data_IF_900368162282
#
_entry.id   IF_900368162282
#
_cell.length_a   1.000
_cell.length_b   1.000
_cell.length_c   1.000
_cell.angle_alpha   90.00
_cell.angle_beta   90.00
_cell.angle_gamma   90.00
#
_symmetry.space_group_name_H-M   'P 1'
#
loop_
_entity.id
_entity.type
_entity.pdbx_description
1 polymer ?
#
# COMPACT_ATOMS: atom_id res chain seq x y z
N UNK A 1 -9.34 23.13 14.56
CA UNK A 1 -8.91 21.90 14.49
C UNK A 1 -8.00 21.64 13.09
N UNK A 2 -7.41 21.29 13.30
CA UNK A 2 -6.41 21.32 11.68
C UNK A 2 -6.52 20.01 11.25
N UNK A 3 -6.69 18.90 10.14
CA UNK A 3 -6.89 17.78 10.08
C UNK A 3 -5.33 17.53 8.69
N UNK A 4 -4.94 16.57 9.65
CA UNK A 4 -4.00 15.94 8.34
C UNK A 4 -4.76 15.14 7.60
N UNK A 5 -4.75 14.87 5.96
CA UNK A 5 -4.97 14.03 4.99
C UNK A 5 -4.22 13.10 4.42
N UNK A 6 -4.53 11.68 4.72
CA UNK A 6 -3.43 10.40 3.74
C UNK A 6 -4.27 10.16 3.09
N UNK A 7 -3.72 10.17 1.75
CA UNK A 7 -3.93 9.39 0.91
C UNK A 7 -3.29 7.78 0.43
N UNK A 8 -3.71 6.69 0.57
CA UNK A 8 -3.04 5.63 0.18
C UNK A 8 -3.39 5.40 -0.99
N UNK A 9 -2.12 5.15 -2.04
CA UNK A 9 -2.24 4.63 -3.25
C UNK A 9 -1.85 3.32 -3.78
N UNK A 10 -2.44 1.89 -3.62
CA UNK A 10 -1.62 0.95 -4.34
C UNK A 10 -1.02 1.01 -5.30
N UNK A 11 -0.17 0.26 -5.72
CA UNK A 11 0.57 0.68 -7.61
C UNK A 11 -0.51 -0.23 -8.26
N UNK A 12 -0.29 0.35 -9.69
CA UNK A 12 -1.23 -0.04 -10.62
C UNK A 12 -0.90 -1.66 -10.93
N UNK A 13 -1.62 -1.93 -11.90
CA UNK A 13 -1.58 -3.66 -12.41
C UNK A 13 -0.65 -3.97 -12.86
N UNK A 14 0.10 -5.46 -12.48
CA UNK A 14 1.61 -5.30 -13.02
C UNK A 14 1.18 -6.61 -13.78
N UNK A 15 2.10 -6.67 -14.34
CA UNK A 15 2.47 -7.93 -15.16
C UNK A 15 2.51 -9.58 -14.57
N UNK A 16 2.64 -9.52 -13.04
CA UNK A 16 2.46 -10.53 -12.10
C UNK A 16 1.30 -10.58 -11.64
N UNK A 17 0.54 -9.73 -11.74
CA UNK A 17 -0.88 -9.24 -11.19
C UNK A 17 -2.01 -10.07 -12.38
N UNK A 18 -1.08 -9.63 -13.59
CA UNK A 18 -2.39 -10.55 -14.81
C UNK A 18 -2.21 -11.82 -14.68
N UNK A 19 -0.76 -12.53 -14.22
CA UNK A 19 -1.09 -13.94 -14.16
C UNK A 19 -1.41 -14.77 -12.87
N UNK A 20 -1.78 -13.55 -11.84
CA UNK A 20 -2.39 -13.79 -10.24
C UNK A 20 -1.39 -14.76 -9.66
N UNK A 21 0.04 -14.43 -9.91
CA UNK A 21 1.42 -14.13 -9.33
C UNK A 21 1.49 -12.98 -8.21
N UNK A 22 2.15 -13.43 -7.30
CA UNK A 22 2.35 -12.21 -5.97
C UNK A 22 4.20 -11.83 -6.19
N UNK A 23 3.80 -10.81 -6.31
CA UNK A 23 4.84 -9.87 -6.87
C UNK A 23 5.85 -9.40 -5.73
N UNK A 24 5.31 -9.44 -4.42
CA UNK A 24 6.04 -9.14 -3.34
C UNK A 24 7.63 -8.39 -4.04
N UNK A 25 9.17 -8.25 -3.52
CA UNK A 25 9.82 -7.57 -4.20
C UNK A 25 10.71 -7.70 -5.21
N UNK A 26 9.69 -7.94 -5.93
CA UNK A 26 9.94 -8.28 -7.34
C UNK A 26 10.12 -7.01 -8.36
N UNK A 27 11.00 -7.04 -9.27
CA UNK A 27 10.66 -6.14 -10.55
C UNK A 27 9.60 -6.17 -11.34
N UNK A 28 8.28 -5.89 -10.07
CA UNK A 28 7.48 -6.01 -11.25
C UNK A 28 7.28 -4.89 -11.74
N UNK A 29 6.23 -4.66 -13.53
CA UNK A 29 6.59 -3.55 -14.28
C UNK A 29 4.87 -3.29 -14.34
N UNK A 30 3.88 -2.04 -14.62
CA UNK A 30 3.47 -1.69 -14.95
C UNK A 30 2.66 -2.06 -16.19
N UNK A 31 1.65 -2.57 -16.34
CA UNK A 31 0.71 -3.05 -17.97
C UNK A 31 0.51 -2.21 -18.23
N UNK A 32 -0.58 -2.18 -19.29
CA UNK A 32 -1.27 -0.93 -20.21
C UNK A 32 -2.51 -0.40 -19.14
N UNK A 33 -3.28 -1.42 -18.63
CA UNK A 33 -4.33 -1.26 -17.71
C UNK A 33 -3.16 -0.88 -16.28
N UNK A 34 -2.15 -1.27 -15.92
CA UNK A 34 -1.76 -0.41 -14.99
C UNK A 34 -1.23 1.01 -15.15
N UNK A 35 -1.03 1.28 -16.27
CA UNK A 35 -0.56 2.84 -16.72
C UNK A 35 -1.75 3.64 -16.55
N UNK A 36 -2.85 3.41 -17.43
CA UNK A 36 -4.28 3.61 -17.25
C UNK A 36 -4.93 4.07 -15.94
N UNK A 37 -4.19 3.27 -15.04
CA UNK A 37 -5.01 3.47 -13.83
C UNK A 37 -4.06 4.52 -13.24
N UNK A 38 -2.71 4.51 -13.31
CA UNK A 38 -1.99 5.57 -13.00
C UNK A 38 -2.20 7.27 -13.27
N UNK A 39 -2.76 7.36 -14.63
CA UNK A 39 -3.15 8.58 -15.14
C UNK A 39 -4.09 8.84 -14.48
N UNK A 40 -5.42 7.91 -14.48
CA UNK A 40 -6.73 8.02 -13.89
C UNK A 40 -6.33 8.60 -12.25
N UNK A 41 -5.36 8.14 -11.22
CA UNK A 41 -5.46 8.53 -10.25
C UNK A 41 -5.22 10.24 -9.99
N UNK A 42 -4.28 10.43 -10.99
CA UNK A 42 -3.92 12.03 -11.34
C UNK A 42 -5.34 12.73 -11.96
N UNK A 43 -5.92 12.14 -12.69
CA UNK A 43 -7.17 13.16 -12.78
C UNK A 43 -8.18 13.05 -11.61
N UNK A 44 -8.30 12.29 -10.96
CA UNK A 44 -9.29 11.54 -9.14
C UNK A 44 -8.70 13.09 -8.67
N UNK A 45 -7.25 13.24 -8.52
CA UNK A 45 -6.49 14.12 -7.96
C UNK A 45 -6.32 15.76 -8.50
N UNK A 46 -6.92 16.01 -9.59
CA UNK A 46 -6.54 16.91 -10.25
C UNK A 46 -6.74 18.39 -9.60
N UNK A 47 -8.07 18.16 -8.34
CA UNK A 47 -8.13 19.34 -7.71
C UNK A 47 -8.00 19.53 -6.22
N UNK A 48 -7.52 18.30 -6.03
CA UNK A 48 -7.03 17.69 -4.72
C UNK A 48 -5.38 19.09 -3.92
N UNK A 49 -6.10 19.38 -3.11
CA UNK A 49 -4.32 20.36 -2.65
C UNK A 49 -3.38 19.61 -2.14
N UNK A 50 -2.54 18.52 -3.02
CA UNK A 50 -1.74 17.71 -2.37
C UNK A 50 -0.33 18.63 -1.75
N UNK A 51 -0.22 18.61 -0.67
CA UNK A 51 0.97 19.18 0.32
C UNK A 51 2.46 18.03 -0.47
N UNK A 52 2.35 16.98 -0.58
CA UNK A 52 3.42 15.94 -0.66
C UNK A 52 3.46 14.56 -0.96
N UNK A 53 4.04 13.70 -1.79
CA UNK A 53 4.09 12.96 -2.29
C UNK A 53 5.39 11.64 -1.57
N UNK A 54 4.94 10.33 -1.64
CA UNK A 54 5.47 9.46 -0.89
C UNK A 54 5.44 8.21 -1.68
N UNK A 55 6.60 7.49 -1.80
CA UNK A 55 6.30 6.33 -2.43
C UNK A 55 7.59 5.09 -2.15
N UNK A 56 7.02 4.12 -2.00
CA UNK A 56 7.87 3.06 -1.87
C UNK A 56 8.99 2.77 -3.17
N UNK A 57 9.94 2.32 -3.21
CA UNK A 57 11.18 2.67 -3.96
C UNK A 57 10.53 1.87 -5.18
N UNK A 58 9.98 0.40 -5.31
CA UNK A 58 9.95 -0.15 -6.47
C UNK A 58 9.31 0.46 -7.62
N UNK A 59 9.69 0.35 -8.89
CA UNK A 59 9.72 0.87 -9.42
C UNK A 59 7.75 1.08 -10.14
N UNK A 60 6.96 -0.53 -9.32
CA UNK A 60 5.84 -0.32 -9.90
C UNK A 60 5.01 1.38 -9.45
N UNK A 61 5.39 1.30 -8.22
CA UNK A 61 4.51 2.29 -7.32
C UNK A 61 5.05 3.88 -8.11
N UNK A 62 6.29 4.02 -8.17
CA UNK A 62 6.56 5.14 -9.09
C UNK A 62 5.94 5.76 -9.76
N UNK A 63 6.49 4.58 -10.57
CA UNK A 63 5.47 4.83 -12.04
C UNK A 63 3.94 5.07 -12.20
N UNK A 64 3.02 4.35 -10.91
CA UNK A 64 1.79 4.38 -10.58
C UNK A 64 1.70 6.03 -10.13
N UNK A 65 2.37 6.37 -9.14
CA UNK A 65 2.51 7.99 -8.50
C UNK A 65 2.91 9.05 -9.82
N UNK A 66 4.05 8.73 -10.68
CA UNK A 66 4.46 10.05 -10.98
C UNK A 66 3.59 10.74 -12.26
N UNK A 67 2.10 10.13 -12.89
CA UNK A 67 1.66 11.52 -13.37
C UNK A 67 0.63 12.25 -12.39
N UNK A 68 0.67 12.08 -11.14
CA UNK A 68 0.24 12.56 -10.46
C UNK A 68 1.24 13.78 -9.78
N UNK A 69 2.36 13.21 -9.55
CA UNK A 69 3.20 13.50 -8.79
C UNK A 69 4.10 14.90 -9.94
N UNK A 70 3.99 14.96 -11.03
CA UNK A 70 4.29 15.51 -12.43
C UNK A 70 3.01 16.51 -12.59
N UNK A 71 1.68 16.54 -12.39
CA UNK A 71 0.63 17.22 -12.53
C UNK A 71 0.83 18.13 -11.34
N UNK A 72 1.03 18.10 -9.94
CA UNK A 72 0.96 18.98 -9.08
C UNK A 72 2.24 19.35 -8.84
N UNK A 73 3.83 19.04 -9.84
CA UNK A 73 4.70 19.88 -10.06
C UNK A 73 5.36 19.04 -8.64
N UNK A 74 5.25 18.34 -7.78
CA UNK A 74 6.15 17.99 -7.20
C UNK A 74 6.81 16.56 -7.20
N UNK A 75 8.04 16.50 -6.09
CA UNK A 75 8.82 15.72 -6.55
C UNK A 75 8.26 14.29 -5.82
N UNK A 76 8.41 13.11 -6.02
CA UNK A 76 8.18 11.51 -5.09
C UNK A 76 9.55 11.28 -3.97
N UNK A 77 9.16 11.62 -2.38
CA UNK A 77 10.02 10.85 -1.52
C UNK A 77 9.83 9.50 -1.35
N UNK A 78 10.98 8.87 -1.69
CA UNK A 78 11.23 7.21 -1.55
C UNK A 78 11.56 7.19 -0.21
N UNK A 79 10.66 6.11 0.37
CA UNK A 79 10.63 5.82 1.71
C UNK A 79 10.64 4.35 1.71
N UNK A 80 11.66 3.78 2.25
CA UNK A 80 12.37 2.11 2.06
C UNK A 80 11.64 1.45 2.89
N UNK A 81 11.05 1.42 3.96
CA UNK A 81 9.55 1.52 5.01
C UNK A 81 8.43 1.19 4.42
N UNK A 82 8.31 1.84 2.92
CA UNK A 82 7.50 1.39 2.67
C UNK A 82 7.42 0.25 1.31
N UNK A 83 8.43 -0.64 1.24
CA UNK A 83 8.79 -1.53 0.70
C UNK A 83 7.66 -3.35 0.75
N UNK A 84 7.34 -3.40 -0.35
CA UNK A 84 6.02 -4.64 -0.09
C UNK A 84 6.59 -5.83 1.13
N UNK A 85 6.13 -6.42 1.36
CA UNK A 85 6.37 -7.57 2.61
C UNK A 85 8.08 -8.70 1.67
N UNK A 86 8.36 -8.97 2.23
CA UNK A 86 9.67 -10.35 2.29
C UNK A 86 8.94 -11.53 1.83
N UNK A 87 9.03 -12.08 1.07
CA UNK A 87 8.38 -13.55 1.26
C UNK A 87 8.85 -13.74 0.25
N UNK A 88 10.24 -14.73 0.00
CA UNK A 88 10.91 -15.31 -0.68
C UNK A 88 10.28 -16.79 -1.26
N UNK A 89 9.53 -17.44 -0.28
CA UNK A 89 9.05 -18.67 -0.90
C UNK A 89 8.06 -18.51 -1.65
N UNK A 90 6.85 -17.32 -1.19
CA UNK A 90 5.61 -17.48 -1.93
C UNK A 90 6.15 -16.16 -3.13
N UNK A 91 7.36 -15.98 -3.39
CA UNK A 91 7.35 -15.55 -4.82
C UNK A 91 7.17 -16.07 -5.96
N UNK A 92 6.49 -15.60 -6.84
CA UNK A 92 6.55 -16.08 -8.05
C UNK A 92 5.26 -17.45 -8.28
N UNK A 93 4.61 -17.48 -6.62
CA UNK A 93 3.67 -18.43 -6.72
C UNK A 93 2.20 -17.62 -7.00
N UNK A 94 1.34 -19.18 -7.47
CA UNK A 94 0.14 -18.17 -7.64
C UNK A 94 -0.86 -17.85 -6.24
N UNK A 95 -1.52 -16.76 -6.40
CA UNK A 95 -2.26 -15.73 -5.18
C UNK A 95 -3.06 -17.58 -4.26
N UNK A 96 -3.28 -18.28 -4.77
CA UNK A 96 -4.18 -19.36 -3.72
C UNK A 96 -2.95 -20.09 -3.09
N UNK A 97 -2.76 -19.40 -1.66
CA UNK A 97 -2.48 -19.82 -0.95
C UNK A 97 -2.65 -21.01 0.23
N UNK A 98 -3.93 -21.14 -0.27
CA UNK A 98 -4.75 -22.93 0.29
C UNK A 98 -3.69 -23.79 0.98
N UNK A 99 -2.96 -24.60 0.99
CA UNK A 99 -1.99 -25.26 1.50
C UNK A 99 -0.21 -24.57 2.32
N UNK A 100 -0.61 -23.30 1.84
CA UNK A 100 0.78 -22.63 3.49
C UNK A 100 0.41 -22.87 4.64
N UNK A 101 1.47 -23.99 5.10
CA UNK A 101 1.41 -23.72 7.00
C UNK A 101 2.50 -22.54 7.36
N UNK A 102 1.50 -21.67 8.50
CA UNK A 102 1.89 -20.73 8.81
C UNK A 102 3.62 -21.08 9.50
N UNK A 103 4.70 -20.56 9.21
CA UNK A 103 5.83 -20.60 10.21
C UNK A 103 5.91 -18.73 10.00
N UNK A 104 6.28 -18.34 11.16
CA UNK A 104 6.44 -17.29 11.89
C UNK A 104 7.26 -16.02 11.63
N UNK A 105 6.90 -16.27 10.05
CA UNK A 105 8.10 -15.14 9.07
C UNK A 105 7.88 -15.63 7.56
N UNK A 106 6.71 -15.04 7.06
CA UNK A 106 5.58 -15.58 6.29
C UNK A 106 6.61 -15.48 4.50
N UNK A 107 6.78 -17.08 4.22
CA UNK A 107 6.79 -17.34 3.14
C UNK A 107 8.87 -17.69 3.14
N UNK A 108 9.07 -17.41 4.71
CA UNK A 108 10.75 -17.60 4.56
C UNK A 108 11.24 -16.01 5.23
N UNK A 109 10.64 -15.11 5.23
CA UNK A 109 10.93 -13.88 5.32
C UNK A 109 10.33 -13.29 6.32
N UNK A 110 10.01 -11.59 6.25
CA UNK A 110 8.91 -11.07 7.18
C UNK A 110 8.56 -11.46 8.01
N UNK A 111 7.87 -11.40 9.50
CA UNK A 111 7.03 -10.80 10.07
C UNK A 111 5.84 -10.26 9.72
N UNK A 112 4.17 -10.58 10.27
CA UNK A 112 3.34 -9.11 9.37
C UNK A 112 3.36 -8.27 10.68
N UNK A 113 3.80 -8.63 12.18
CA UNK A 113 4.20 -7.53 13.18
C UNK A 113 5.25 -7.07 12.85
N UNK A 114 6.38 -7.17 12.01
CA UNK A 114 7.08 -6.60 11.68
C UNK A 114 7.33 -6.01 10.54
N UNK A 115 6.43 -5.55 9.63
CA UNK A 115 6.32 -5.52 8.78
C UNK A 115 4.71 -3.99 9.13
N UNK A 116 3.97 -3.98 10.16
CA UNK A 116 3.60 -3.65 10.58
C UNK A 116 3.88 -2.43 11.57
N UNK A 117 5.03 -2.61 12.54
CA UNK A 117 6.38 -2.26 13.13
C UNK A 117 7.00 -0.83 12.09
N UNK A 118 7.50 -1.11 11.08
CA UNK A 118 7.96 -0.20 10.04
C UNK A 118 6.83 0.67 9.79
N UNK A 119 5.82 0.06 9.35
CA UNK A 119 4.79 1.11 8.33
C UNK A 119 4.00 2.33 9.35
N UNK A 120 4.18 1.57 10.75
CA UNK A 120 3.46 2.47 11.45
C UNK A 120 4.36 3.63 11.99
N UNK A 121 5.48 3.03 11.84
CA UNK A 121 6.69 4.63 12.37
C UNK A 121 6.92 5.19 11.18
N UNK A 122 6.33 4.91 9.99
CA UNK A 122 6.62 5.49 8.57
C UNK A 122 5.51 6.66 8.93
N UNK A 123 4.11 6.11 9.37
CA UNK A 123 2.98 7.08 9.29
C UNK A 123 3.16 8.26 10.67
N UNK A 124 3.64 7.88 11.71
CA UNK A 124 3.87 8.48 12.65
C UNK A 124 4.79 9.47 12.31
N UNK A 125 5.65 9.45 11.57
CA UNK A 125 6.60 10.52 11.83
C UNK A 125 6.10 11.55 10.64
N UNK A 126 5.18 11.16 9.52
CA UNK A 126 4.56 11.54 8.28
C UNK A 126 3.69 12.53 9.20
N UNK A 127 2.85 12.23 9.93
CA UNK A 127 1.64 12.74 10.44
C UNK A 127 2.23 13.92 11.69
N UNK A 128 3.38 13.56 12.50
CA UNK A 128 4.14 14.59 13.04
C UNK A 128 4.90 16.27 12.04
N UNK A 129 5.09 15.74 10.77
CA UNK A 129 5.58 16.43 9.67
C UNK A 129 4.80 17.22 8.95
N UNK A 130 3.17 16.69 8.70
CA UNK A 130 2.88 16.91 7.89
C UNK A 130 0.89 17.61 8.88
N UNK A 131 1.49 18.59 9.37
CA UNK A 131 0.11 18.44 10.45
C UNK A 131 -1.02 19.83 9.80
N UNK A 132 -1.89 19.44 9.62
CA UNK A 132 -2.98 19.87 8.61
C UNK A 132 -2.82 19.95 7.25
N UNK A 133 -1.86 19.13 6.59
CA UNK A 133 -1.69 18.72 5.25
C UNK A 133 -2.19 17.85 4.58
N UNK A 134 -2.56 17.53 3.48
CA UNK A 134 -2.32 16.58 2.28
C UNK A 134 -1.33 16.07 2.35
N UNK A 135 -1.48 14.75 2.19
CA UNK A 135 -0.18 14.32 1.95
C UNK A 135 -0.58 12.24 0.97
N UNK A 136 -0.16 11.89 0.12
CA UNK A 136 -0.34 10.81 -0.98
C UNK A 136 0.65 9.97 -0.55
N UNK A 137 0.24 8.51 -0.56
CA UNK A 137 1.76 7.48 -0.36
C UNK A 137 1.40 6.24 -0.86
N UNK A 138 2.27 6.13 -1.64
CA UNK A 138 1.71 4.81 -2.88
C UNK A 138 2.62 4.01 -2.37
N UNK A 139 1.94 2.89 -2.13
CA UNK A 139 2.20 1.61 -1.63
C UNK A 139 2.13 0.64 -2.39
N UNK A 140 1.79 -1.40 -1.89
CA UNK A 140 1.41 -2.15 -1.99
C UNK A 140 0.29 -2.52 -1.38
N UNK A 141 0.09 -3.85 -1.95
CA UNK A 141 -1.54 -4.41 -1.13
C UNK A 141 -1.25 -4.99 0.55
N UNK A 142 -0.05 -4.80 0.95
CA UNK A 142 -0.13 -5.33 2.30
C UNK A 142 0.42 -4.14 3.08
N UNK A 143 1.03 -3.45 2.57
CA UNK A 143 1.62 -1.90 3.32
C UNK A 143 0.44 -1.10 3.22
N UNK A 144 -0.52 -0.92 1.99
CA UNK A 144 -1.34 -0.08 2.67
C UNK A 144 -2.72 -0.89 3.64
N UNK A 145 -3.17 -2.01 3.59
CA UNK A 145 -4.12 -2.75 4.28
C UNK A 145 -3.36 -1.93 5.55
N UNK A 146 -1.85 -2.36 6.27
CA UNK A 146 -1.24 -2.01 7.17
C UNK A 146 -1.11 -1.11 7.75
N UNK A 147 -0.74 0.15 6.51
CA UNK A 147 -1.14 1.55 7.19
C UNK A 147 -2.33 2.13 7.84
N UNK A 148 -3.90 1.34 7.02
CA UNK A 148 -4.84 1.61 7.51
C UNK A 148 -5.18 1.26 8.69
N UNK A 149 -4.57 -0.29 8.90
CA UNK A 149 -5.28 -0.78 10.07
C UNK A 149 -4.31 0.43 11.63
N UNK A 150 -3.17 0.88 11.21
CA UNK A 150 -3.11 2.22 12.19
C UNK A 150 -4.23 2.74 12.81
N UNK A 151 -5.37 3.04 11.64
CA UNK A 151 -5.99 4.22 12.27
C UNK A 151 -7.44 3.67 12.48
N UNK A 152 -7.50 2.60 11.97
CA UNK A 152 -9.01 1.30 12.47
C UNK A 152 -8.42 0.18 13.31
N UNK A 153 -8.50 0.62 14.52
CA UNK A 153 -8.50 -0.25 15.38
C UNK A 153 -9.69 -1.55 15.58
N UNK A 154 -10.63 -1.04 15.45
CA UNK A 154 -12.31 -2.10 15.31
C UNK A 154 -11.79 -3.02 14.42
N UNK A 155 -10.94 -2.94 13.40
CA UNK A 155 -10.43 -4.38 13.17
C UNK A 155 -9.76 -5.49 13.92
N UNK A 156 -9.69 -4.97 14.75
CA UNK A 156 -9.22 -6.55 15.74
C UNK A 156 -8.46 -7.60 15.09
N UNK A 157 -7.84 -6.65 13.65
CA UNK A 157 -6.58 -7.57 13.35
C UNK A 157 -5.47 -7.75 14.06
N UNK A 158 -5.18 -9.26 14.33
CA UNK A 158 -3.56 -9.89 15.06
C UNK A 158 -2.86 -9.98 14.29
N UNK A 159 -1.57 -9.38 14.13
CA UNK A 159 -0.35 -8.90 12.98
C UNK A 159 0.68 -10.22 13.38
N UNK A 160 0.35 -11.13 14.30
CA UNK A 160 0.61 -12.26 14.86
C UNK A 160 0.31 -13.33 14.79
N UNK A 161 -0.71 -13.34 13.92
CA UNK A 161 -1.89 -14.63 13.61
C UNK A 161 -2.11 -14.71 12.41
N UNK A 162 -2.58 -13.54 11.47
CA UNK A 162 -3.54 -13.31 10.33
C UNK A 162 -2.44 -13.11 9.14
N UNK A 163 -2.40 -13.21 8.09
CA UNK A 163 -2.40 -12.62 7.22
C UNK A 163 -3.22 -11.54 6.97
N UNK A 164 -2.99 -10.51 6.18
CA UNK A 164 -3.91 -9.64 5.77
C UNK A 164 -4.68 -10.33 4.93
N UNK A 165 -4.52 -11.22 4.02
CA UNK A 165 -5.20 -11.88 2.71
C UNK A 165 -6.26 -12.72 3.87
N UNK A 166 -5.51 -13.79 4.79
CA UNK A 166 -6.68 -14.39 5.47
C UNK A 166 -7.45 -13.72 6.52
N UNK A 167 -6.91 -12.31 6.99
CA UNK A 167 -7.96 -11.62 7.46
C UNK A 167 -9.02 -11.21 6.96
N UNK A 168 -8.85 -10.23 5.64
CA UNK A 168 -9.45 -10.09 4.53
C UNK A 168 -10.75 -11.58 4.13
N UNK A 169 -9.50 -12.46 3.83
CA UNK A 169 -10.77 -14.02 3.46
C UNK A 169 -11.83 -14.14 4.45
N UNK A 170 -11.78 -14.01 5.60
CA UNK A 170 -12.04 -14.26 7.36
C UNK A 170 -13.28 -13.01 7.09
N UNK A 171 -12.98 -12.13 6.79
CA UNK A 171 -13.97 -10.93 6.86
C UNK A 171 -14.37 -10.23 5.71
N UNK A 172 -14.81 -11.00 4.43
CA UNK A 172 -15.62 -10.37 3.65
C UNK A 172 -16.35 -9.19 3.31
N UNK A 173 -16.84 -8.56 4.49
CA UNK A 173 -17.52 -7.09 4.55
C UNK A 173 -16.69 -6.06 4.63
N UNK A 174 -15.41 -6.62 5.20
CA UNK A 174 -14.34 -5.56 5.22
C UNK A 174 -13.48 -5.35 3.89
N UNK A 175 -13.97 -6.80 2.82
CA UNK A 175 -13.65 -6.84 1.63
C UNK A 175 -13.66 -5.49 0.70
N UNK A 176 -13.72 -3.96 0.95
CA UNK A 176 -13.71 -3.38 0.04
C UNK A 176 -12.63 -3.30 -0.91
N UNK A 177 -13.05 -4.29 -2.12
CA UNK A 177 -12.39 -4.53 -3.41
C UNK A 177 -11.70 -3.08 -3.84
N UNK A 178 -12.34 -2.21 -3.31
CA UNK A 178 -11.60 -1.02 -4.24
C UNK A 178 -10.11 -0.33 -3.60
N UNK A 179 -10.00 -1.00 -2.22
CA UNK A 179 -8.63 -0.94 -1.77
C UNK A 179 -7.43 -1.81 -2.17
N UNK A 180 -8.43 -2.98 -2.74
CA UNK A 180 -7.15 -4.30 -3.60
C UNK A 180 -6.69 -3.37 -4.75
N UNK A 181 -7.33 -2.86 -5.27
CA UNK A 181 -6.79 -2.08 -6.86
C UNK A 181 -7.03 -0.58 -7.31
N UNK A 182 -7.06 0.25 -5.66
CA UNK A 182 -7.54 1.87 -5.75
C UNK A 182 -7.65 1.95 -4.59
N UNK A 183 -7.10 3.48 -4.43
CA UNK A 183 -7.10 4.54 -3.85
C UNK A 183 -7.97 4.66 -2.67
N UNK A 184 -7.08 4.80 -1.12
CA UNK A 184 -7.67 5.46 -0.49
C UNK A 184 -7.76 6.18 0.64
N UNK A 185 -8.48 7.26 1.12
CA UNK A 185 -8.54 8.31 1.94
C UNK A 185 -8.35 8.41 3.32
N UNK A 186 -7.84 8.53 4.19
CA UNK A 186 -7.79 8.69 5.82
C UNK A 186 -7.70 10.07 6.25
N UNK A 187 -9.27 10.94 7.02
CA UNK A 187 -8.50 11.88 7.26
C UNK A 187 -7.89 11.76 8.93
N UNK A 188 -7.55 12.59 9.63
CA UNK A 188 -7.25 12.78 10.67
C UNK A 188 -7.14 13.78 11.41
N UNK A 189 -7.98 13.95 12.24
CA UNK A 189 -8.13 14.81 13.12
C UNK A 189 -6.79 14.85 14.48
N UNK A 190 -6.76 15.69 14.77
CA UNK A 190 -5.51 16.35 15.89
C UNK A 190 -6.02 17.37 16.69
#
# INVERSE_FOLDING_TARGET
MTTTKIIFVRHGRTNYNEKGLMDYQNKAQLTGIGRDQAKKIAEIFSDENINAIYSSPLDRCIDTITPLAKSKGLEITKINDLIEVNSPDLQNKTFSCKNYKWDNGYGGGEKISEVFSRVKKVIENLLEKHKGETIVICAHGDITFLGRLYFHSELNYDTDKYTCEKYLENNPEKYDISAMYGVEIVDVEK
#
